data_IF_192276978096
#
_entry.id   IF_192276978096
#
_cell.length_a   1.000
_cell.length_b   1.000
_cell.length_c   1.000
_cell.angle_alpha   90.00
_cell.angle_beta   90.00
_cell.angle_gamma   90.00
#
_symmetry.space_group_name_H-M   'P 1'
#
loop_
_entity.id
_entity.type
_entity.pdbx_description
1 polymer ?
#
# COMPACT_ATOMS: atom_id res chain seq x y z
N UNK A 1 10.14 12.58 -16.25
CA UNK A 1 10.33 11.48 -16.34
C UNK A 1 8.99 10.63 -15.01
N UNK A 2 7.90 9.78 -15.65
CA UNK A 2 7.15 9.43 -14.60
C UNK A 2 7.58 8.32 -13.41
N UNK A 3 7.02 9.36 -12.18
CA UNK A 3 7.35 8.45 -11.27
C UNK A 3 6.31 7.43 -10.81
N UNK A 4 6.45 6.70 -10.27
CA UNK A 4 5.83 5.20 -9.33
C UNK A 4 5.98 4.51 -8.38
N UNK A 5 5.26 4.60 -7.57
CA UNK A 5 5.55 3.66 -6.16
C UNK A 5 4.63 2.77 -6.22
N UNK A 6 5.05 1.54 -6.07
CA UNK A 6 4.62 0.02 -5.65
C UNK A 6 4.98 -0.48 -4.00
N UNK A 7 3.49 -0.29 -3.37
CA UNK A 7 3.54 0.08 -2.23
C UNK A 7 3.16 -1.38 -1.99
N UNK A 8 3.78 -2.31 -1.43
CA UNK A 8 3.36 -4.07 -1.09
C UNK A 8 3.29 -3.94 0.61
N UNK A 9 1.53 -4.80 0.47
CA UNK A 9 1.23 -4.43 2.03
C UNK A 9 0.27 -6.10 2.13
N UNK A 10 1.17 -7.13 1.61
CA UNK A 10 0.70 -8.43 2.00
C UNK A 10 0.46 -9.37 2.68
N UNK A 11 1.25 -8.82 4.13
CA UNK A 11 1.45 -9.45 5.28
C UNK A 11 0.17 -9.48 6.01
N UNK A 12 -0.80 -10.93 5.94
CA UNK A 12 -1.71 -11.22 6.77
C UNK A 12 -1.34 -11.11 8.05
N UNK A 13 -0.53 -10.53 8.46
CA UNK A 13 -0.35 -10.82 10.24
C UNK A 13 0.09 -12.28 10.79
N UNK A 14 0.15 -13.12 9.85
CA UNK A 14 0.47 -14.69 10.79
C UNK A 14 1.37 -15.18 10.85
N UNK A 15 2.26 -14.60 10.88
CA UNK A 15 3.79 -14.74 12.26
C UNK A 15 3.47 -13.81 13.10
N UNK A 16 2.62 -12.93 13.29
CA UNK A 16 2.70 -12.21 14.97
C UNK A 16 1.46 -12.13 15.72
N UNK A 17 0.93 -13.91 15.67
CA UNK A 17 -0.35 -13.98 16.21
C UNK A 17 -1.04 -12.94 16.93
N UNK A 18 -1.55 -11.33 16.06
CA UNK A 18 -2.25 -10.72 15.98
C UNK A 18 -3.34 -10.59 15.18
N UNK A 19 -4.46 -10.43 15.90
CA UNK A 19 -6.11 -10.67 14.56
C UNK A 19 -6.08 -9.24 13.61
N UNK A 20 -5.14 -8.01 13.65
CA UNK A 20 -5.09 -7.12 12.81
C UNK A 20 -3.78 -7.46 12.10
N UNK A 21 -4.09 -6.86 10.82
CA UNK A 21 -2.55 -6.68 9.93
C UNK A 21 -1.41 -5.32 10.11
N UNK A 22 -0.24 -5.48 10.37
CA UNK A 22 0.54 -4.57 11.21
C UNK A 22 0.28 -3.44 10.11
N UNK A 23 -0.02 -3.16 9.21
CA UNK A 23 -0.07 -2.07 8.22
C UNK A 23 -1.85 -1.02 8.77
N UNK A 24 -2.45 -2.08 9.35
CA UNK A 24 -3.73 -1.37 9.87
C UNK A 24 -3.58 -1.42 11.36
N UNK A 25 -2.33 -1.62 12.24
CA UNK A 25 -2.49 -0.53 13.53
C UNK A 25 -1.99 1.02 13.81
N UNK A 26 -3.02 0.93 14.69
CA UNK A 26 -2.96 3.11 15.22
C UNK A 26 -1.60 2.83 15.73
N UNK A 27 -1.18 4.15 15.35
CA UNK A 27 0.00 5.21 15.37
C UNK A 27 -0.67 6.68 15.57
N UNK A 28 -0.69 7.14 16.42
CA UNK A 28 -1.10 8.87 16.82
C UNK A 28 -1.92 8.83 16.22
N UNK A 29 -3.15 7.94 16.15
CA UNK A 29 -4.59 8.62 16.08
C UNK A 29 -4.99 7.71 14.62
N UNK A 30 -3.90 7.73 13.63
CA UNK A 30 -3.93 6.89 12.50
C UNK A 30 -3.18 5.60 12.42
N UNK A 31 -3.94 4.71 11.06
CA UNK A 31 -3.30 3.39 10.97
C UNK A 31 -1.57 3.69 10.25
N UNK A 32 -0.52 2.86 10.52
CA UNK A 32 0.37 2.75 10.22
C UNK A 32 1.04 3.12 9.23
N UNK A 33 0.09 2.47 7.69
CA UNK A 33 0.24 2.57 6.44
C UNK A 33 -0.53 3.72 5.53
N UNK A 34 -1.11 5.07 6.60
CA UNK A 34 -1.13 6.28 6.07
C UNK A 34 -0.27 7.25 6.40
N UNK A 35 0.78 7.05 7.30
CA UNK A 35 2.11 7.37 7.82
C UNK A 35 3.29 7.40 5.93
N UNK A 36 3.22 5.84 5.71
CA UNK A 36 4.19 6.18 4.72
C UNK A 36 3.57 6.71 3.30
N UNK A 37 2.14 6.23 3.16
CA UNK A 37 1.19 6.56 1.79
C UNK A 37 1.40 8.12 1.67
N UNK A 38 1.27 8.78 2.62
CA UNK A 38 1.13 10.37 2.91
C UNK A 38 2.39 10.87 2.54
N UNK A 39 3.11 9.99 3.42
CA UNK A 39 4.74 10.75 3.23
C UNK A 39 5.25 11.03 2.20
N UNK A 40 5.09 9.65 1.23
CA UNK A 40 5.75 9.93 -0.45
C UNK A 40 5.02 10.56 -1.36
N UNK A 41 3.57 11.11 -1.05
CA UNK A 41 2.86 11.73 -1.56
C UNK A 41 3.16 13.26 -1.15
N UNK A 42 3.58 13.68 0.17
CA UNK A 42 4.02 14.73 0.18
C UNK A 42 5.68 15.31 -0.05
N UNK A 43 6.46 13.96 0.16
CA UNK A 43 7.96 14.25 -0.98
C UNK A 43 8.03 14.09 -2.26
N UNK A 44 7.13 13.43 -3.10
CA UNK A 44 7.53 13.29 -4.40
C UNK A 44 5.79 14.32 -4.83
N UNK A 45 6.10 15.17 -5.48
CA UNK A 45 4.90 15.93 -6.30
C UNK A 45 4.44 14.93 -7.22
N UNK A 46 3.57 14.51 -8.19
CA UNK A 46 2.82 13.94 -9.13
C UNK A 46 3.74 12.55 -9.21
N UNK A 47 4.03 12.08 -7.49
CA UNK A 47 4.53 10.44 -7.80
C UNK A 47 2.69 9.62 -8.11
N UNK A 48 2.82 8.67 -8.47
CA UNK A 48 1.82 7.64 -8.47
C UNK A 48 1.85 6.69 -8.11
N UNK A 49 1.01 6.38 -7.17
CA UNK A 49 0.68 5.33 -6.29
C UNK A 49 0.22 4.20 -5.90
N UNK A 50 0.77 2.70 -6.59
CA UNK A 50 0.02 1.50 -6.54
C UNK A 50 0.34 0.58 -5.27
N UNK A 51 -0.75 1.13 -4.97
CA UNK A 51 -1.00 -0.08 -3.36
C UNK A 51 -0.98 -1.51 -3.26
N UNK A 52 -0.38 -2.95 -3.27
CA UNK A 52 -0.83 -3.68 -3.96
C UNK A 52 -0.99 -4.74 -1.88
N UNK A 53 -2.62 -4.41 -1.95
CA UNK A 53 -2.80 -5.62 -0.77
C UNK A 53 -3.54 -7.02 -0.90
N UNK A 54 -3.40 -7.75 0.12
CA UNK A 54 -3.82 -8.99 0.34
C UNK A 54 -5.43 -8.66 0.03
N UNK A 55 -6.00 -9.84 -0.91
CA UNK A 55 -7.56 -9.58 -0.94
C UNK A 55 -8.85 -9.29 0.32
N UNK A 56 -8.24 -10.19 1.27
CA UNK A 56 -8.93 -9.98 2.31
C UNK A 56 -9.03 -9.01 3.69
N UNK A 57 -7.73 -8.17 2.88
CA UNK A 57 -7.18 -6.99 3.45
C UNK A 57 -8.30 -5.27 2.56
N UNK A 58 -8.82 -5.79 1.19
CA UNK A 58 -8.98 -4.66 1.14
C UNK A 58 -10.53 -4.18 1.65
N UNK A 59 -11.11 -5.35 2.18
CA UNK A 59 -12.62 -4.20 2.20
C UNK A 59 -11.89 -3.77 3.63
N UNK A 60 -11.41 -3.95 4.64
CA UNK A 60 -10.82 -3.53 6.32
C UNK A 60 -10.17 -1.97 5.45
N UNK A 61 -9.35 -2.34 4.29
CA UNK A 61 -8.66 -1.10 4.11
C UNK A 61 -9.81 0.22 3.51
N UNK A 62 -10.94 -0.52 3.06
CA UNK A 62 -12.06 0.70 2.50
C UNK A 62 -12.37 1.11 3.48
N UNK A 63 -13.14 0.45 4.72
CA UNK A 63 -13.43 0.95 5.74
C UNK A 63 -12.44 2.22 6.72
N UNK A 64 -11.38 1.63 6.64
CA UNK A 64 -10.41 2.34 7.14
C UNK A 64 -10.27 3.86 6.12
N UNK A 65 -10.83 3.98 4.93
CA UNK A 65 -10.12 5.17 4.44
C UNK A 65 -11.50 6.20 4.58
N UNK A 66 -12.77 5.32 4.40
CA UNK A 66 -13.38 5.80 4.83
C UNK A 66 -14.15 6.81 5.78
N UNK A 67 -13.26 5.97 7.06
CA UNK A 67 -12.83 6.67 8.63
C UNK A 67 -12.18 7.56 8.51
N UNK A 68 -10.72 7.56 8.20
CA UNK A 68 -9.94 8.67 8.21
C UNK A 68 -9.55 8.97 6.86
N UNK A 69 -10.50 9.30 5.80
CA UNK A 69 -10.07 9.75 4.71
C UNK A 69 -9.02 9.27 3.79
N UNK A 70 -8.67 9.66 2.63
CA UNK A 70 -7.52 9.18 1.49
C UNK A 70 -6.24 8.46 2.20
N UNK A 71 -6.06 7.31 2.08
CA UNK A 71 -4.25 7.18 2.43
C UNK A 71 -3.36 7.72 1.60
N UNK A 72 -4.00 7.93 0.25
CA UNK A 72 -2.54 8.38 -0.43
C UNK A 72 -2.58 7.16 -1.83
N UNK A 73 -2.93 6.17 -1.69
CA UNK A 73 -3.05 5.72 -2.77
C UNK A 73 -3.41 6.20 -4.56
N UNK A 74 -3.13 6.11 -5.02
CA UNK A 74 -4.01 6.31 -6.48
C UNK A 74 -4.56 4.88 -7.38
N UNK A 75 -4.16 4.10 -6.71
CA UNK A 75 -4.87 2.88 -6.96
C UNK A 75 -4.13 1.40 -6.14
N UNK A 76 -5.36 1.06 -6.06
CA UNK A 76 -5.35 -0.39 -4.91
C UNK A 76 -5.83 -1.69 -5.67
N UNK A 77 -4.86 -2.69 -5.75
CA UNK A 77 -4.87 -3.82 -6.41
C UNK A 77 -4.81 -5.61 -5.34
N UNK A 78 -5.17 -6.50 -5.73
CA UNK A 78 -5.09 -7.44 -5.41
C UNK A 78 -3.17 -7.98 -5.43
N UNK A 79 -3.00 -8.46 -4.29
CA UNK A 79 -1.38 -8.87 -4.22
C UNK A 79 -1.50 -10.28 -4.78
N UNK A 80 -0.56 -11.10 -4.96
CA UNK A 80 -0.45 -12.38 -5.64
C UNK A 80 -0.01 -13.31 -3.73
N UNK A 81 0.38 -14.65 -4.52
CA UNK A 81 0.56 -15.71 -3.19
C UNK A 81 2.05 -15.12 -2.47
N UNK A 82 2.83 -14.65 -3.48
CA UNK A 82 4.14 -14.29 -2.99
C UNK A 82 4.18 -12.69 -3.63
N UNK A 83 5.77 -12.66 -2.55
CA UNK A 83 5.96 -10.70 -2.04
C UNK A 83 6.25 -10.31 -4.15
N UNK A 84 7.03 -11.38 -4.35
CA UNK A 84 7.20 -11.04 -5.97
C UNK A 84 5.59 -10.88 -6.87
N UNK A 85 5.16 -12.12 -6.57
CA UNK A 85 3.65 -11.91 -7.25
C UNK A 85 2.98 -10.83 -7.12
N UNK A 86 2.96 -9.85 -5.96
CA UNK A 86 2.30 -8.83 -5.59
C UNK A 86 3.31 -8.06 -6.50
N UNK A 87 4.92 -7.53 -6.54
CA UNK A 87 5.44 -6.63 -7.41
C UNK A 87 4.92 -6.60 -8.58
N UNK A 88 5.04 -8.09 -9.41
CA UNK A 88 4.29 -8.02 -10.22
C UNK A 88 3.25 -7.85 -10.88
N UNK A 89 2.34 -7.93 -10.25
CA UNK A 89 1.14 -6.97 -10.50
C UNK A 89 0.97 -5.76 -10.31
N UNK A 90 1.54 -5.07 -9.25
CA UNK A 90 2.04 -3.48 -9.44
C UNK A 90 2.47 -3.04 -10.56
N UNK A 91 3.55 -3.55 -11.25
CA UNK A 91 4.24 -3.29 -12.19
C UNK A 91 3.22 -3.55 -13.42
N UNK A 92 2.47 -4.30 -13.53
CA UNK A 92 1.67 -4.61 -14.49
C UNK A 92 0.43 -3.56 -14.77
N UNK A 93 0.11 -2.86 -13.59
CA UNK A 93 -0.96 -2.28 -13.97
C UNK A 93 -0.46 -0.65 -13.86
N UNK A 94 1.02 -0.35 -14.06
CA UNK A 94 1.65 0.71 -14.86
C UNK A 94 0.80 1.05 -16.00
N UNK A 95 0.36 2.46 -15.77
CA UNK A 95 -0.35 2.47 -17.45
C UNK A 95 0.96 3.37 -18.62
N UNK A 96 2.31 3.57 -17.86
CA UNK A 96 2.88 4.06 -19.27
C UNK A 96 4.45 3.42 -18.39
N UNK A 97 5.48 3.90 -18.94
CA UNK A 97 6.98 3.88 -18.75
C UNK A 97 7.81 4.73 -17.58
N UNK A 98 8.30 4.32 -16.43
CA UNK A 98 8.72 5.05 -15.72
C UNK A 98 9.84 5.23 -14.76
N UNK A 99 10.28 5.62 -13.92
CA UNK A 99 10.99 5.01 -12.41
C UNK A 99 10.21 4.41 -11.62
N UNK A 100 10.17 3.41 -11.26
CA UNK A 100 9.42 2.57 -10.50
C UNK A 100 10.66 2.81 -8.69
N UNK A 101 9.93 2.69 -8.11
CA UNK A 101 10.25 2.69 -6.44
C UNK A 101 8.92 1.31 -6.23
N UNK A 102 9.54 0.85 -5.31
CA UNK A 102 9.13 -0.40 -4.17
C UNK A 102 9.50 -0.18 -3.24
N UNK A 103 8.31 -0.13 -2.02
CA UNK A 103 8.41 -0.12 -0.57
C UNK A 103 7.45 -1.36 -0.26
N UNK A 104 7.51 -1.73 0.99
CA UNK A 104 6.92 -2.21 2.41
C UNK A 104 6.13 -1.24 2.84
N UNK A 105 4.68 -1.53 3.10
CA UNK A 105 3.46 -0.31 4.02
C UNK A 105 4.61 -0.36 5.46
N UNK A 106 4.91 -0.70 5.96
CA UNK A 106 5.24 -0.50 7.38
C UNK A 106 6.66 -0.40 7.57
N UNK A 107 7.91 0.34 6.85
CA UNK A 107 9.30 0.64 7.08
C UNK A 107 8.94 2.20 7.14
#
# INVERSE_FOLDING_TARGET
MKQYLIIVAGGTGTRMAQPVAKQFLMLEGLPLMWWTLRRFQEALEGLHVVLVLHESLMETFRELENRFGPAGADQVIPGGEERWHSVANGLAALPEEGVVGIHDAVR
#
